data_IF_294783599657
#
_entry.id   IF_294783599657
#
_cell.length_a   1.000
_cell.length_b   1.000
_cell.length_c   1.000
_cell.angle_alpha   90.00
_cell.angle_beta   90.00
_cell.angle_gamma   90.00
#
_symmetry.space_group_name_H-M   'P 1'
#
loop_
_entity.id
_entity.type
_entity.pdbx_description
1 polymer ?
#
# COMPACT_ATOMS: atom_id res chain seq x y z
N UNK A 1 3.86 10.53 -16.88
CA UNK A 1 5.16 10.71 -15.76
C UNK A 1 5.62 9.01 -16.02
N UNK A 2 6.55 8.08 -16.21
CA UNK A 2 7.11 6.92 -15.98
C UNK A 2 7.69 6.66 -14.45
N UNK A 3 7.83 7.74 -14.05
CA UNK A 3 8.51 7.46 -12.46
C UNK A 3 7.37 7.66 -11.74
N UNK A 4 6.24 7.69 -11.96
CA UNK A 4 5.37 7.94 -10.87
C UNK A 4 4.77 6.45 -10.50
N UNK A 5 4.67 6.15 -8.96
CA UNK A 5 3.98 5.21 -8.26
C UNK A 5 4.66 4.83 -6.91
N UNK A 6 3.63 3.69 -6.99
CA UNK A 6 4.26 3.46 -5.05
C UNK A 6 4.76 2.30 -4.71
N UNK A 7 5.91 2.30 -3.97
CA UNK A 7 6.16 1.14 -3.37
C UNK A 7 5.91 0.36 -1.87
N UNK A 8 4.99 -0.58 -1.84
CA UNK A 8 4.75 -1.37 -0.97
C UNK A 8 6.22 -1.75 -0.45
N UNK A 9 6.62 -1.52 0.98
CA UNK A 9 7.05 -2.25 2.06
C UNK A 9 6.47 -3.52 2.67
N UNK A 10 5.40 -3.30 3.40
CA UNK A 10 4.86 -4.65 3.96
C UNK A 10 3.39 -5.14 3.46
N UNK A 11 3.65 -6.50 3.68
CA UNK A 11 2.32 -7.37 2.86
C UNK A 11 1.26 -7.13 3.71
N UNK A 12 -0.05 -7.42 3.96
CA UNK A 12 -1.07 -7.50 4.42
C UNK A 12 -0.80 -9.05 5.31
N UNK A 13 -1.12 -8.49 6.31
CA UNK A 13 -0.83 -9.34 7.86
C UNK A 13 1.01 -9.56 7.97
N UNK A 14 1.45 -9.00 7.75
CA UNK A 14 3.43 -8.59 8.18
C UNK A 14 2.81 -7.42 9.30
N UNK A 15 3.62 -8.21 10.48
CA UNK A 15 3.78 -7.04 11.24
C UNK A 15 4.99 -6.16 11.39
N UNK A 16 4.59 -4.61 11.99
CA UNK A 16 5.15 -3.33 11.88
C UNK A 16 5.45 -2.52 13.13
N UNK A 17 6.14 -1.99 13.13
CA UNK A 17 6.36 -1.00 13.84
C UNK A 17 6.53 0.22 13.83
N UNK A 18 6.31 1.04 15.05
CA UNK A 18 6.11 2.56 15.00
C UNK A 18 7.56 2.96 13.93
N UNK A 19 7.36 4.15 13.11
CA UNK A 19 8.33 4.18 12.96
C UNK A 19 8.51 3.80 11.38
N UNK A 20 8.37 2.84 11.21
CA UNK A 20 8.57 1.64 10.06
C UNK A 20 7.63 2.59 8.93
N UNK A 21 8.20 3.00 7.44
CA UNK A 21 7.88 2.72 6.66
C UNK A 21 6.71 2.18 5.80
N UNK A 22 5.68 2.04 5.81
CA UNK A 22 4.76 1.19 4.81
C UNK A 22 5.01 0.99 3.63
N UNK A 23 5.22 2.57 2.70
CA UNK A 23 5.00 2.76 1.60
C UNK A 23 5.64 3.71 1.34
N UNK A 24 6.31 3.98 0.16
CA UNK A 24 7.15 5.25 -0.40
C UNK A 24 6.19 5.43 -1.41
N UNK A 25 6.14 6.90 -2.15
CA UNK A 25 5.55 7.57 -3.28
C UNK A 25 6.81 7.87 -4.18
N UNK A 26 6.54 7.82 -5.32
CA UNK A 26 7.78 8.08 -6.79
C UNK A 26 6.73 9.12 -7.25
N UNK A 27 7.39 10.14 -7.56
CA UNK A 27 6.95 11.30 -8.86
C UNK A 27 8.00 12.03 -9.28
N UNK A 28 7.87 12.68 -10.56
CA UNK A 28 9.01 13.78 -11.15
C UNK A 28 8.20 14.97 -10.74
N UNK A 29 6.85 15.32 -9.58
CA UNK A 29 5.92 16.25 -9.65
C UNK A 29 5.45 16.55 -8.32
N UNK A 30 6.41 16.84 -7.69
CA UNK A 30 6.67 16.61 -5.89
C UNK A 30 5.06 17.47 -5.66
N UNK A 31 4.64 18.46 -6.17
CA UNK A 31 3.50 19.30 -6.05
C UNK A 31 2.53 18.73 -5.98
N UNK A 32 2.52 17.05 -6.44
CA UNK A 32 1.10 16.37 -7.00
C UNK A 32 1.22 15.60 -5.84
N UNK A 33 1.82 15.63 -5.13
CA UNK A 33 1.85 14.29 -3.71
C UNK A 33 1.15 14.85 -2.57
N UNK A 34 0.17 16.12 -1.90
CA UNK A 34 -0.18 16.33 -1.20
C UNK A 34 -1.55 15.49 -1.73
N UNK A 35 -1.94 15.62 -2.92
CA UNK A 35 -3.09 15.11 -3.52
C UNK A 35 -3.34 13.83 -3.62
N UNK A 36 -1.97 12.96 -3.87
CA UNK A 36 -1.58 11.66 -3.58
C UNK A 36 -2.05 11.18 -2.20
N UNK A 37 -1.63 11.74 -1.32
CA UNK A 37 -1.79 11.52 -0.23
C UNK A 37 -3.40 11.25 0.56
N UNK A 38 -3.96 12.43 -0.11
CA UNK A 38 -5.56 12.78 0.25
C UNK A 38 -6.16 11.13 -0.36
N UNK A 39 -5.66 10.93 -1.71
CA UNK A 39 -6.39 9.22 -2.05
C UNK A 39 -5.71 8.22 -1.68
N UNK A 40 -4.84 8.34 -1.00
CA UNK A 40 -4.33 7.09 0.15
C UNK A 40 -5.19 7.15 0.72
N UNK A 41 -5.86 7.91 1.77
CA UNK A 41 -6.52 8.15 3.08
C UNK A 41 -7.43 7.24 2.96
N UNK A 42 -7.61 6.07 4.38
CA UNK A 42 -8.46 5.23 4.24
C UNK A 42 -8.36 3.72 3.24
N UNK A 43 -6.92 3.94 2.47
CA UNK A 43 -6.79 2.72 1.65
C UNK A 43 -6.18 1.76 2.29
N UNK A 44 -5.39 2.01 3.69
CA UNK A 44 -4.56 1.00 4.49
C UNK A 44 -4.67 1.14 5.78
N UNK A 45 -4.67 0.24 6.64
CA UNK A 45 -5.29 -0.05 7.86
C UNK A 45 -4.06 -0.68 8.72
N UNK A 46 -3.64 -0.66 10.26
CA UNK A 46 -3.09 -1.05 11.00
C UNK A 46 -3.94 -1.66 11.63
N UNK A 47 -4.09 -3.28 12.52
CA UNK A 47 -4.95 -3.84 13.44
C UNK A 47 -4.00 -4.72 13.84
N UNK A 48 -4.65 -5.29 15.73
CA UNK A 48 -3.84 -5.54 16.34
C UNK A 48 -3.61 -7.54 15.95
N UNK A 49 -4.41 -7.85 15.24
CA UNK A 49 -4.72 -9.35 14.51
C UNK A 49 -4.85 -9.48 12.87
N UNK A 50 -3.97 -10.09 12.28
CA UNK A 50 -3.53 -9.89 11.11
C UNK A 50 -5.05 -10.10 10.37
N UNK A 51 -5.35 -10.11 9.18
CA UNK A 51 -7.01 -10.27 8.27
C UNK A 51 -6.75 -11.38 7.57
N UNK A 52 -7.80 -12.32 7.42
CA UNK A 52 -7.73 -13.50 6.89
C UNK A 52 -7.31 -13.61 5.69
N UNK A 53 -6.09 -14.35 5.32
CA UNK A 53 -5.80 -14.14 3.77
C UNK A 53 -6.24 -14.95 2.81
N UNK A 54 -6.58 -14.03 1.64
CA UNK A 54 -7.17 -14.21 1.16
C UNK A 54 -5.94 -14.95 -0.73
N UNK A 55 -6.63 -15.79 -1.15
CA UNK A 55 -5.66 -16.68 -2.19
C UNK A 55 -5.48 -15.67 -3.39
N UNK A 56 -4.68 -15.40 -4.17
CA UNK A 56 -4.56 -14.19 -5.00
C UNK A 56 -4.87 -14.69 -6.51
N UNK A 57 -5.47 -16.66 -7.13
CA UNK A 57 -6.21 -16.68 -7.79
C UNK A 57 -7.60 -17.16 -7.23
N UNK A 58 -8.55 -16.59 -7.32
CA UNK A 58 -9.74 -16.84 -6.59
C UNK A 58 -10.45 -18.59 -7.57
N UNK A 59 -10.09 -18.71 -8.54
CA UNK A 59 -10.29 -20.19 -9.26
C UNK A 59 -10.15 -20.05 -10.59
N UNK A 60 -10.09 -21.16 -11.01
CA UNK A 60 -9.80 -21.25 -12.64
C UNK A 60 -10.58 -21.70 -13.55
N UNK A 61 -11.14 -20.92 -14.72
CA UNK A 61 -12.14 -21.59 -15.50
C UNK A 61 -11.79 -22.71 -16.64
N UNK A 62 -12.04 -23.61 -17.22
CA UNK A 62 -12.10 -24.69 -18.10
C UNK A 62 -13.25 -24.82 -18.94
#
# INVERSE_FOLDING_TARGET
QSGAGVRIHRKPGEPVVAGEPLFTLYTDTPERVPAALAELDGGWSIADVAPPVRPLIIDRIG
#
